data_IF_339343599592
#
_entry.id   IF_339343599592
#
_cell.length_a   1.000
_cell.length_b   1.000
_cell.length_c   1.000
_cell.angle_alpha   90.00
_cell.angle_beta   90.00
_cell.angle_gamma   90.00
#
_symmetry.space_group_name_H-M   'P 1'
#
loop_
_entity.id
_entity.type
_entity.pdbx_description
1 polymer ?
#
# COMPACT_ATOMS: atom_id res chain seq x y z
N UNK A 1 9.07 6.55 -18.65
CA UNK A 1 8.84 5.96 -17.48
C UNK A 1 10.31 7.13 -16.88
N UNK A 2 9.61 7.96 -16.36
CA UNK A 2 11.06 8.68 -15.51
C UNK A 2 11.68 8.27 -14.78
N UNK A 3 12.88 7.93 -14.54
CA UNK A 3 14.08 7.44 -14.01
C UNK A 3 14.15 7.64 -12.66
N UNK A 4 13.26 8.52 -12.17
CA UNK A 4 13.16 9.27 -10.48
C UNK A 4 12.88 8.25 -9.42
N UNK A 5 11.81 7.16 -9.62
CA UNK A 5 11.53 6.76 -8.86
C UNK A 5 11.98 5.18 -8.29
N UNK A 6 12.76 4.53 -9.08
CA UNK A 6 13.61 3.38 -9.42
C UNK A 6 14.04 3.25 -8.19
N UNK A 7 14.69 3.71 -7.64
CA UNK A 7 15.37 3.55 -5.91
C UNK A 7 13.85 3.11 -4.97
N UNK A 8 12.60 4.07 -5.07
CA UNK A 8 11.77 3.87 -4.12
C UNK A 8 11.23 2.11 -4.42
N UNK A 9 11.22 1.68 -5.93
CA UNK A 9 10.33 0.50 -6.24
C UNK A 9 11.55 -0.81 -5.63
N UNK A 10 12.86 -0.53 -5.44
CA UNK A 10 13.89 -1.18 -5.00
C UNK A 10 13.75 -1.47 -4.04
N UNK A 11 13.75 -0.38 -2.98
CA UNK A 11 13.31 -0.32 -1.40
C UNK A 11 11.94 -1.26 -1.24
N UNK A 12 10.79 -0.95 -2.18
CA UNK A 12 9.42 -1.82 -1.82
C UNK A 12 9.79 -3.02 -1.68
N UNK A 13 10.20 -3.18 -2.88
CA UNK A 13 10.87 -4.99 -3.50
C UNK A 13 11.56 -5.49 -2.01
N UNK A 14 12.44 -4.42 -1.41
CA UNK A 14 13.45 -4.94 -0.77
C UNK A 14 12.86 -5.80 0.41
N UNK A 15 11.75 -4.96 1.42
CA UNK A 15 11.09 -5.20 2.12
C UNK A 15 10.24 -6.16 2.14
N UNK A 16 9.79 -6.55 1.09
CA UNK A 16 9.02 -7.30 0.64
C UNK A 16 9.69 -9.03 0.75
N UNK A 17 10.94 -8.75 0.35
CA UNK A 17 11.86 -9.90 0.00
C UNK A 17 12.21 -9.95 1.56
N UNK A 18 12.81 -9.40 2.90
CA UNK A 18 12.94 -9.52 3.40
C UNK A 18 11.81 -9.61 4.74
N UNK A 19 10.28 -9.40 4.57
CA UNK A 19 9.28 -10.20 4.93
C UNK A 19 9.23 -11.35 4.56
N UNK A 20 9.55 -11.81 3.64
CA UNK A 20 9.38 -13.57 3.20
C UNK A 20 10.21 -13.99 3.73
N UNK A 21 11.47 -13.77 3.99
CA UNK A 21 12.63 -14.23 4.83
C UNK A 21 12.43 -14.30 6.03
N UNK A 22 11.88 -13.25 6.62
CA UNK A 22 11.53 -13.54 8.12
C UNK A 22 10.35 -13.88 8.32
N UNK A 23 9.36 -14.06 7.14
CA UNK A 23 8.36 -15.34 8.11
C UNK A 23 8.87 -16.87 7.68
N UNK A 24 9.61 -17.28 6.80
CA UNK A 24 10.35 -18.32 6.71
C UNK A 24 11.32 -18.49 7.93
N UNK A 25 12.35 -17.65 8.16
CA UNK A 25 12.94 -18.01 9.41
C UNK A 25 12.05 -18.24 10.84
N UNK A 26 11.18 -17.35 11.46
CA UNK A 26 9.44 -17.33 12.00
C UNK A 26 9.13 -18.60 12.27
N UNK A 27 8.60 -19.15 11.21
CA UNK A 27 8.40 -20.66 10.76
C UNK A 27 9.25 -22.28 11.48
N UNK A 28 10.53 -21.67 10.90
CA UNK A 28 11.64 -22.59 11.30
C UNK A 28 11.88 -22.56 12.37
N UNK A 29 12.32 -21.49 13.60
CA UNK A 29 12.64 -21.40 14.56
C UNK A 29 11.39 -21.03 15.41
N UNK A 30 10.10 -20.72 15.44
CA UNK A 30 9.18 -21.34 16.54
C UNK A 30 8.92 -22.79 16.24
N UNK A 31 8.96 -23.64 15.41
CA UNK A 31 9.05 -24.99 15.38
C UNK A 31 9.74 -25.64 16.20
N UNK A 32 11.63 -25.09 15.78
CA UNK A 32 12.63 -26.12 16.78
C UNK A 32 12.30 -25.28 18.31
N UNK A 33 11.60 -24.22 18.42
CA UNK A 33 11.44 -23.92 19.73
C UNK A 33 10.37 -25.06 20.17
N UNK A 34 9.43 -25.01 19.45
CA UNK A 34 8.13 -26.23 20.24
C UNK A 34 8.82 -27.65 20.46
N UNK A 35 9.89 -28.22 19.25
CA UNK A 35 10.61 -29.38 19.39
C UNK A 35 11.43 -30.15 20.66
N UNK A 36 12.34 -28.15 20.33
CA UNK A 36 13.49 -28.87 21.51
C UNK A 36 12.61 -28.67 23.32
N UNK A 37 11.95 -27.69 22.99
CA UNK A 37 10.55 -27.69 24.78
C UNK A 37 10.28 -29.41 24.88
N UNK A 38 9.93 -29.16 23.59
CA UNK A 38 9.19 -31.30 23.91
C UNK A 38 10.29 -32.25 24.39
N UNK A 39 11.39 -32.12 23.91
CA UNK A 39 12.47 -32.93 23.74
C UNK A 39 13.33 -32.43 25.19
N UNK A 40 14.00 -31.58 25.62
CA UNK A 40 14.29 -31.16 26.55
C UNK A 40 13.34 -31.28 27.97
N UNK A 41 12.43 -31.54 28.10
CA UNK A 41 11.28 -31.68 28.75
C UNK A 41 11.05 -32.98 29.15
N UNK A 42 11.38 -33.65 27.86
CA UNK A 42 11.28 -35.43 28.51
C UNK A 42 12.30 -35.52 28.55
N UNK A 43 13.67 -34.98 28.53
CA UNK A 43 14.88 -35.41 29.30
C UNK A 43 15.18 -34.89 30.49
N UNK A 44 14.34 -34.28 31.39
CA UNK A 44 14.36 -33.28 32.45
C UNK A 44 13.65 -34.46 33.93
N UNK A 45 12.89 -35.22 32.87
CA UNK A 45 11.93 -35.99 33.72
C UNK A 45 13.22 -36.82 35.05
N UNK A 46 14.11 -37.36 34.15
CA UNK A 46 15.04 -38.04 34.97
C UNK A 46 15.88 -37.26 35.72
N UNK A 47 14.98 -37.11 36.86
CA UNK A 47 15.41 -36.62 38.10
C UNK A 47 17.04 -37.02 38.72
N UNK A 48 17.83 -36.18 38.02
CA UNK A 48 19.66 -36.34 38.52
C UNK A 48 19.56 -34.99 39.21
N UNK A 49 18.88 -33.83 39.36
CA UNK A 49 18.75 -33.16 39.86
C UNK A 49 18.11 -32.47 41.04
N UNK A 50 17.11 -33.80 41.68
CA UNK A 50 16.68 -33.42 42.71
C UNK A 50 15.36 -31.89 42.74
N UNK A 51 15.15 -31.22 41.64
CA UNK A 51 13.94 -30.63 41.38
C UNK A 51 12.67 -30.73 42.25
N UNK A 52 11.66 -30.08 42.46
CA UNK A 52 10.34 -31.00 42.89
C UNK A 52 9.40 -31.14 41.58
N UNK A 53 9.37 -32.55 40.99
CA UNK A 53 8.41 -33.19 40.43
C UNK A 53 7.17 -32.43 39.73
N UNK A 54 6.89 -30.95 40.37
CA UNK A 54 5.87 -29.97 39.99
C UNK A 54 6.15 -29.13 38.98
N UNK A 55 7.56 -29.36 38.30
CA UNK A 55 8.43 -28.37 37.40
C UNK A 55 8.52 -29.40 36.13
N UNK A 56 8.36 -30.64 36.28
CA UNK A 56 9.21 -31.62 35.61
C UNK A 56 7.82 -31.69 33.91
N UNK A 57 6.51 -31.63 34.46
CA UNK A 57 5.52 -31.22 33.22
C UNK A 57 5.26 -30.04 32.76
N UNK A 58 6.27 -29.10 33.33
CA UNK A 58 6.06 -27.80 32.46
C UNK A 58 7.02 -27.22 31.73
N UNK A 59 7.96 -28.14 31.26
CA UNK A 59 8.70 -28.33 30.28
C UNK A 59 8.17 -28.07 28.66
N UNK A 60 7.67 -29.44 28.29
CA UNK A 60 6.77 -29.30 26.88
C UNK A 60 5.27 -28.41 26.73
N UNK A 61 5.03 -27.67 28.22
CA UNK A 61 4.42 -26.90 27.74
C UNK A 61 4.82 -25.30 28.07
N UNK A 62 5.61 -25.01 28.57
CA UNK A 62 6.36 -23.60 28.02
C UNK A 62 7.45 -23.86 26.93
N UNK A 63 7.47 -24.84 26.58
CA UNK A 63 7.92 -24.77 25.25
C UNK A 63 7.20 -24.71 23.90
N UNK A 64 6.02 -25.41 23.89
CA UNK A 64 4.80 -25.10 23.25
C UNK A 64 4.15 -23.13 23.28
N UNK A 65 4.13 -23.16 24.54
CA UNK A 65 3.56 -21.24 24.48
C UNK A 65 4.59 -20.20 24.10
N UNK A 66 6.04 -20.36 24.42
CA UNK A 66 6.34 -19.72 24.13
C UNK A 66 6.79 -20.10 22.35
N UNK A 67 6.89 -20.96 21.94
CA UNK A 67 7.11 -21.55 20.33
C UNK A 67 5.74 -20.74 19.36
N UNK A 68 4.64 -20.66 20.29
CA UNK A 68 3.56 -19.86 19.67
C UNK A 68 3.57 -18.10 19.54
N UNK A 69 3.85 -18.03 21.09
CA UNK A 69 4.53 -16.46 20.89
C UNK A 69 5.56 -16.00 20.26
N UNK A 70 7.00 -16.93 19.79
CA UNK A 70 7.35 -16.16 18.82
C UNK A 70 7.11 -16.56 17.21
N UNK A 71 6.33 -17.33 17.10
CA UNK A 71 5.45 -17.75 15.79
C UNK A 71 4.64 -16.23 15.77
N UNK A 72 3.65 -15.76 16.94
CA UNK A 72 2.92 -14.31 16.10
C UNK A 72 3.46 -13.42 16.37
N UNK A 73 4.85 -13.00 17.02
CA UNK A 73 5.14 -11.86 17.28
C UNK A 73 6.28 -12.06 15.88
N UNK A 74 7.07 -12.92 15.61
CA UNK A 74 7.64 -13.06 14.13
C UNK A 74 6.75 -12.73 12.89
N UNK A 75 5.62 -13.33 13.39
CA UNK A 75 4.57 -13.49 11.96
C UNK A 75 4.22 -11.84 11.64
N UNK A 76 3.90 -10.97 12.97
CA UNK A 76 3.47 -9.68 13.18
C UNK A 76 4.74 -8.74 12.51
N UNK A 77 5.76 -9.29 12.93
CA UNK A 77 6.88 -8.34 11.86
C UNK A 77 7.20 -8.84 10.45
N UNK A 78 7.03 -9.72 10.12
CA UNK A 78 6.99 -10.47 8.75
C UNK A 78 5.92 -9.87 8.22
N UNK A 79 4.91 -9.76 8.43
CA UNK A 79 3.38 -8.87 7.61
C UNK A 79 3.97 -7.34 8.17
N UNK A 80 4.26 -6.69 8.77
CA UNK A 80 4.67 -5.27 8.80
C UNK A 80 5.97 -5.33 7.85
N UNK A 81 6.48 -5.79 7.69
CA UNK A 81 7.73 -5.77 6.40
C UNK A 81 7.47 -6.05 5.56
N UNK A 82 6.20 -6.58 4.92
CA UNK A 82 6.17 -6.98 3.97
C UNK A 82 4.58 -5.66 3.25
N UNK A 83 3.43 -6.08 4.19
CA UNK A 83 2.79 -4.64 4.50
C UNK A 83 3.50 -3.20 4.31
N UNK A 84 4.53 -3.25 4.99
CA UNK A 84 5.13 -1.72 4.51
C UNK A 84 5.73 -1.40 3.03
N UNK A 85 6.33 -2.94 2.31
CA UNK A 85 6.94 -2.99 0.87
C UNK A 85 5.58 -1.96 0.13
N UNK A 86 4.22 -2.85 0.16
CA UNK A 86 2.99 -3.17 -0.65
C UNK A 86 2.57 -1.26 -0.22
N UNK A 87 2.86 -0.91 0.95
CA UNK A 87 2.43 0.57 1.30
C UNK A 87 3.33 1.64 0.24
N UNK A 88 4.84 1.36 0.18
CA UNK A 88 5.13 2.20 -0.62
C UNK A 88 4.96 2.07 -2.29
N UNK A 89 4.74 1.12 -2.70
CA UNK A 89 4.11 0.26 -4.39
C UNK A 89 3.08 1.47 -4.37
N UNK A 90 1.66 1.42 -3.40
CA UNK A 90 0.66 1.73 -3.14
C UNK A 90 0.65 3.47 -3.73
N UNK A 91 1.55 4.29 -2.75
CA UNK A 91 1.59 5.72 -2.36
C UNK A 91 2.21 5.67 -3.92
N UNK A 92 3.58 5.24 -4.40
CA UNK A 92 4.09 5.47 -5.62
C UNK A 92 3.13 5.68 -6.91
N UNK A 93 2.28 4.51 -7.07
CA UNK A 93 0.75 4.59 -7.81
C UNK A 93 -0.04 5.66 -8.06
N UNK A 94 -0.51 6.14 -6.47
CA UNK A 94 -0.90 7.18 -6.56
C UNK A 94 -0.73 8.19 -7.09
N UNK A 95 1.02 8.60 -7.18
CA UNK A 95 1.33 10.04 -7.91
C UNK A 95 1.55 9.92 -9.45
N UNK A 96 1.64 8.33 -9.93
CA UNK A 96 2.07 7.81 -11.14
C UNK A 96 0.78 7.95 -11.77
N UNK A 97 -0.71 7.62 -11.42
CA UNK A 97 -1.96 7.91 -11.41
C UNK A 97 -2.25 9.65 -11.84
N UNK A 98 -2.21 10.18 -10.27
CA UNK A 98 -2.35 11.88 -10.15
C UNK A 98 -1.68 12.51 -11.53
N UNK A 99 -0.10 12.45 -11.43
CA UNK A 99 0.75 13.07 -12.69
C UNK A 99 0.19 12.66 -14.11
N UNK A 100 -0.65 11.33 -14.54
CA UNK A 100 -0.98 11.13 -15.42
C UNK A 100 -2.19 11.76 -15.78
N UNK A 101 -2.86 12.08 -14.57
CA UNK A 101 -4.37 12.64 -15.11
C UNK A 101 -3.89 13.99 -15.04
N UNK A 102 -2.80 15.00 -14.71
CA UNK A 102 -2.58 16.17 -14.92
C UNK A 102 -2.63 16.55 -16.79
N UNK A 103 -1.12 15.35 -17.14
CA UNK A 103 -0.75 15.50 -18.20
C UNK A 103 -1.85 15.59 -19.25
N UNK A 104 -2.90 14.23 -18.81
CA UNK A 104 -4.06 14.48 -20.23
C UNK A 104 -4.90 15.65 -19.73
N UNK A 105 -5.10 16.15 -18.53
CA UNK A 105 -5.59 17.54 -18.64
C UNK A 105 -5.21 18.84 -19.19
N UNK A 106 -4.02 18.61 -19.02
CA UNK A 106 -3.15 19.75 -19.76
C UNK A 106 -2.54 19.79 -21.59
N UNK A 107 -2.84 18.09 -21.53
CA UNK A 107 -3.22 18.38 -22.76
C UNK A 107 -3.91 18.20 -23.60
N UNK A 108 -5.14 18.64 -23.05
CA UNK A 108 -6.96 18.48 -23.42
C UNK A 108 -6.47 20.04 -23.64
N UNK A 109 -6.72 20.16 -25.18
CA UNK A 109 -7.61 21.71 -25.77
C UNK A 109 -8.83 21.85 -24.92
N UNK A 110 -8.54 23.24 -24.02
CA UNK A 110 -9.84 23.65 -23.53
C UNK A 110 -11.46 23.80 -23.98
N UNK A 111 -11.82 22.44 -23.35
CA UNK A 111 -13.30 22.40 -24.45
C UNK A 111 -13.64 23.85 -23.91
N UNK A 112 -14.21 24.64 -24.60
CA UNK A 112 -15.10 24.97 -24.26
C UNK A 112 -16.51 24.61 -23.14
N UNK A 113 -16.82 25.11 -21.49
CA UNK A 113 -17.60 24.70 -20.84
C UNK A 113 -19.22 23.81 -21.58
N UNK A 114 -19.87 23.23 -21.40
CA UNK A 114 -21.15 23.46 -22.85
C UNK A 114 -21.88 23.98 -21.78
N UNK A 115 -21.76 24.89 -20.47
CA UNK A 115 -22.81 26.13 -19.87
C UNK A 115 -22.27 27.73 -20.47
N UNK A 116 -21.40 27.57 -21.71
CA UNK A 116 -21.07 28.57 -22.37
C UNK A 116 -21.55 28.98 -23.70
N UNK A 117 -21.94 27.63 -24.40
CA UNK A 117 -22.25 26.98 -25.72
C UNK A 117 -23.72 27.29 -25.77
N UNK A 118 -24.91 27.58 -24.17
CA UNK A 118 -26.24 27.84 -24.45
C UNK A 118 -26.43 29.35 -24.59
N UNK A 119 -25.20 30.01 -24.24
CA UNK A 119 -26.01 31.69 -23.46
C UNK A 119 -25.31 32.69 -24.57
N UNK A 120 -24.99 32.11 -26.05
CA UNK A 120 -24.69 32.88 -27.47
C UNK A 120 -25.74 33.18 -28.16
N UNK A 121 -26.33 33.26 -27.59
CA UNK A 121 -27.84 33.42 -28.71
C UNK A 121 -27.07 34.97 -29.48
N UNK A 122 -26.84 35.27 -30.77
CA UNK A 122 -26.52 36.27 -31.85
C UNK A 122 -27.60 37.35 -31.16
N UNK A 123 -26.58 38.18 -30.68
CA UNK A 123 -27.74 39.80 -30.81
C UNK A 123 -28.66 39.77 -32.33
N UNK A 124 -29.89 40.01 -31.73
CA UNK A 124 -31.06 40.36 -33.12
C UNK A 124 -30.70 41.50 -33.67
N UNK A 125 -30.32 41.07 -35.15
CA UNK A 125 -29.69 42.26 -35.93
C UNK A 125 -30.72 43.29 -36.08
N UNK A 126 -29.67 44.44 -35.44
CA UNK A 126 -30.31 46.27 -35.69
C UNK A 126 -30.34 46.04 -36.89
N UNK A 127 -31.96 45.92 -38.06
CA UNK A 127 -32.27 45.86 -39.00
C UNK A 127 -32.06 47.84 -38.93
N UNK A 128 -30.91 48.40 -39.54
CA UNK A 128 -30.57 49.61 -40.43
C UNK A 128 -31.48 50.43 -40.43
N UNK A 129 -31.95 52.22 -39.85
CA UNK A 129 -33.44 52.83 -39.93
C UNK A 129 -33.02 52.93 -42.07
N UNK A 130 -34.34 52.59 -42.54
CA UNK A 130 -34.58 53.31 -43.87
C UNK A 130 -33.62 54.50 -44.12
N UNK A 131 -32.89 54.47 -45.04
CA UNK A 131 -32.66 55.75 -45.38
C UNK A 131 -33.70 56.47 -46.84
N UNK A 132 -33.79 57.41 -46.10
CA UNK A 132 -35.12 58.48 -46.87
C UNK A 132 -34.55 58.88 -48.10
N UNK A 133 -35.54 58.96 -49.33
CA UNK A 133 -34.44 59.48 -50.44
C UNK A 133 -34.48 60.74 -50.46
N UNK A 134 -33.99 61.53 -51.83
CA UNK A 134 -33.48 62.88 -51.93
C UNK A 134 -34.77 63.39 -52.42
N UNK A 135 -35.51 64.65 -51.50
CA UNK A 135 -36.42 65.37 -52.15
C UNK A 135 -35.76 66.08 -53.30
N UNK A 136 -36.41 65.42 -54.75
CA UNK A 136 -36.08 66.23 -55.99
C UNK A 136 -37.43 67.23 -55.41
N UNK A 137 -36.86 68.74 -55.47
CA UNK A 137 -37.69 69.81 -55.32
C UNK A 137 -37.61 71.42 -56.30
N UNK A 138 -37.78 71.66 -57.70
CA UNK A 138 -37.77 72.29 -58.13
C UNK A 138 -36.97 73.72 -57.95
#
# INVERSE_FOLDING_TARGET
>A
MEHRYRALRIIAWLYKILGIIIAIVTIIASMGICVSGIIGGAASTDSSLGLPSDFSSAGPLAGIFLGFGALIYGALIALGLYGFGELIMVMLAIEENTRGTYASLAGAPSMPSPAYAREVSPPPAQTPPAQTPPSEGV
#
